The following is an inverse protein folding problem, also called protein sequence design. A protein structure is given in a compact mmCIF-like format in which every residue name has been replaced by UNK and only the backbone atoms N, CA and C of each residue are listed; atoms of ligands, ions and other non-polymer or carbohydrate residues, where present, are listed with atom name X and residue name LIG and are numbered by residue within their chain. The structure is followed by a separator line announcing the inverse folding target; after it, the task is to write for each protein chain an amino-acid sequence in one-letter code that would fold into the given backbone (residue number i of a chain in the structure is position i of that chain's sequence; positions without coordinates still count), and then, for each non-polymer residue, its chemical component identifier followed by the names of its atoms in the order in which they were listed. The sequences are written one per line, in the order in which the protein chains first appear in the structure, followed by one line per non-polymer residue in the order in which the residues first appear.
data_IF_926839723084
#
_entry.id   IF_926839723084
#
_cell.length_a   1.000
_cell.length_b   1.000
_cell.length_c   1.000
_cell.angle_alpha   90.00
_cell.angle_beta   90.00
_cell.angle_gamma   90.00
#
_symmetry.space_group_name_H-M   'P 1'
#
loop_
_entity.id
_entity.type
_entity.pdbx_description
1 polymer ?
#
# COMPACT_ATOMS: atom_id res chain seq x y z
N UNK A 1 0.91 11.28 -10.09
CA UNK A 1 0.84 12.66 -9.40
C UNK A 1 2.24 12.84 -9.18
N UNK A 2 2.70 13.93 -8.68
CA UNK A 2 3.50 14.73 -8.57
C UNK A 2 4.31 15.06 -7.11
N UNK A 3 3.27 14.56 -5.86
CA UNK A 3 2.98 14.78 -4.89
C UNK A 3 3.57 13.09 -4.23
N UNK A 4 3.43 12.47 -4.63
CA UNK A 4 3.99 10.45 -4.29
C UNK A 4 3.95 9.72 -5.06
N UNK A 5 5.08 8.88 -5.41
CA UNK A 5 5.58 8.02 -5.74
C UNK A 5 5.82 6.36 -4.94
N UNK A 6 5.61 5.31 -5.68
CA UNK A 6 5.60 4.03 -5.21
C UNK A 6 6.89 3.66 -5.41
N UNK A 7 7.48 3.10 -4.36
CA UNK A 7 9.11 2.69 -4.03
C UNK A 7 9.06 1.17 -4.15
N UNK A 8 8.44 0.53 -3.59
CA UNK A 8 8.21 -0.70 -3.22
C UNK A 8 6.69 -1.38 -3.37
N UNK A 9 6.82 -2.48 -3.54
CA UNK A 9 5.77 -3.59 -3.73
C UNK A 9 5.91 -4.52 -2.75
N UNK A 10 5.02 -5.07 -1.78
CA UNK A 10 5.42 -6.89 -1.59
C UNK A 10 4.31 -7.70 -1.60
N UNK A 11 4.47 -8.81 -2.63
CA UNK A 11 3.41 -10.20 -2.70
C UNK A 11 3.87 -11.13 -3.04
N UNK A 12 3.38 -12.48 -2.71
CA UNK A 12 3.90 -13.77 -2.65
C UNK A 12 3.89 -14.00 -4.33
N UNK A 13 3.31 -13.02 -5.32
CA UNK A 13 3.37 -13.45 -6.77
C UNK A 13 5.06 -13.01 -7.08
N UNK A 14 5.56 -13.08 -8.38
CA UNK A 14 6.76 -13.33 -8.90
C UNK A 14 6.25 -11.94 -9.60
N UNK A 15 7.90 -11.42 -10.10
CA UNK A 15 7.83 -10.02 -10.72
C UNK A 15 7.27 -9.66 -11.97
N UNK A 16 7.80 -11.25 -12.56
CA UNK A 16 6.96 -11.24 -14.23
C UNK A 16 5.19 -11.01 -13.79
N UNK A 17 4.56 -11.97 -13.34
CA UNK A 17 3.35 -11.81 -12.93
C UNK A 17 2.51 -10.63 -12.45
N UNK A 18 3.17 -9.77 -11.56
CA UNK A 18 2.71 -8.66 -11.05
C UNK A 18 2.83 -7.58 -12.17
N UNK A 19 3.83 -8.23 -12.91
CA UNK A 19 3.81 -6.86 -14.10
C UNK A 19 2.99 -7.47 -15.31
N UNK A 20 2.61 -8.72 -15.63
CA UNK A 20 1.20 -8.72 -16.26
C UNK A 20 0.03 -7.76 -15.95
N UNK A 21 0.29 -8.63 -14.45
CA UNK A 21 -1.43 -7.69 -13.91
C UNK A 21 -1.24 -6.60 -13.69
N UNK A 22 -0.20 -5.68 -13.82
CA UNK A 22 -0.49 -4.49 -13.44
C UNK A 22 -0.44 -4.17 -15.06
N UNK A 23 -0.36 -4.47 -16.09
CA UNK A 23 -0.51 -4.19 -17.90
C UNK A 23 -1.73 -4.47 -18.12
N UNK A 24 -2.57 -5.32 -17.51
CA UNK A 24 -3.78 -5.81 -18.36
C UNK A 24 -4.93 -5.85 -16.74
N UNK A 25 -5.50 -5.31 -17.15
CA UNK A 25 -6.79 -4.88 -16.14
C UNK A 25 -8.28 -5.35 -17.05
N UNK A 26 -8.92 -6.20 -16.37
CA UNK A 26 -10.19 -6.52 -17.28
C UNK A 26 -11.21 -5.35 -17.33
N UNK A 27 -11.09 -5.08 -16.38
CA UNK A 27 -12.18 -3.81 -15.87
C UNK A 27 -12.13 -2.52 -16.31
N UNK A 28 -10.34 -1.93 -16.03
CA UNK A 28 -9.95 -0.61 -16.43
C UNK A 28 -9.05 -0.46 -17.62
N UNK A 29 -9.10 -1.69 -18.25
CA UNK A 29 -7.99 -1.82 -19.75
C UNK A 29 -6.51 -1.87 -19.15
N UNK A 30 -6.02 -1.71 -20.46
CA UNK A 30 -4.56 -1.66 -20.32
C UNK A 30 -3.64 -0.36 -19.76
N UNK A 31 -3.08 -0.48 -18.96
CA UNK A 31 -2.42 0.36 -18.30
C UNK A 31 -1.36 1.08 -19.25
N UNK A 32 -1.73 2.70 -19.08
CA UNK A 32 -1.43 3.90 -19.76
C UNK A 32 -0.41 4.23 -19.50
N UNK A 33 0.95 3.06 -20.14
CA UNK A 33 2.16 3.47 -19.18
C UNK A 33 3.38 2.20 -20.11
N UNK A 34 4.45 2.53 -19.13
CA UNK A 34 5.67 1.57 -19.63
C UNK A 34 5.98 0.27 -18.34
N UNK A 35 5.63 -0.93 -18.53
CA UNK A 35 6.12 -1.65 -17.46
C UNK A 35 7.36 -2.51 -17.77
N UNK A 36 7.89 -3.13 -17.19
CA UNK A 36 9.03 -3.70 -17.19
C UNK A 36 9.70 -4.44 -16.33
N UNK A 37 10.66 -5.69 -16.02
CA UNK A 37 10.98 -6.22 -15.36
C UNK A 37 12.12 -6.25 -15.28
N UNK A 38 13.37 -6.07 -14.15
CA UNK A 38 14.77 -5.76 -14.55
C UNK A 38 14.99 -6.25 -13.33
N UNK A 39 16.22 -7.31 -13.03
CA UNK A 39 16.77 -8.31 -11.72
C UNK A 39 15.75 -8.08 -10.23
N UNK A 40 14.47 -9.34 -11.22
CA UNK A 40 13.58 -8.96 -10.10
C UNK A 40 12.75 -7.50 -9.53
N UNK A 41 13.16 -6.71 -10.12
CA UNK A 41 12.14 -5.32 -9.71
C UNK A 41 11.41 -5.31 -10.76
N UNK A 42 10.54 -3.85 -11.24
CA UNK A 42 9.22 -3.47 -11.91
C UNK A 42 9.84 -2.35 -12.12
N UNK A 43 10.25 -1.94 -13.19
CA UNK A 43 10.69 -0.80 -13.90
C UNK A 43 9.36 -0.15 -14.62
N UNK A 44 8.54 0.65 -13.42
CA UNK A 44 7.23 1.34 -14.42
C UNK A 44 7.30 2.93 -14.45
N UNK A 45 7.14 3.18 -15.86
CA UNK A 45 7.12 4.33 -16.63
C UNK A 45 8.88 5.06 -16.21
N UNK A 46 9.75 3.95 -16.76
CA UNK A 46 11.38 4.21 -16.23
C UNK A 46 11.77 4.58 -14.63
N UNK A 47 10.51 4.18 -13.48
CA UNK A 47 10.97 4.30 -12.21
C UNK A 47 11.22 2.55 -11.83
N UNK A 48 12.39 2.55 -11.05
CA UNK A 48 12.39 1.37 -10.18
C UNK A 48 11.58 1.20 -8.93
N UNK A 49 10.98 0.17 -8.58
CA UNK A 49 10.37 -0.38 -7.93
C UNK A 49 10.82 -1.52 -7.48
N UNK A 50 10.76 -1.51 -6.09
CA UNK A 50 11.69 -2.76 -5.27
C UNK A 50 10.31 -3.53 -5.31
N UNK A 51 10.87 -5.39 -5.50
CA UNK A 51 10.03 -6.29 -5.25
C UNK A 51 10.31 -7.32 -4.11
N UNK A 52 9.37 -7.85 -3.33
CA UNK A 52 9.93 -8.14 -2.13
C UNK A 52 8.36 -9.73 -2.44
N UNK A 53 8.37 -10.78 -1.60
CA UNK A 53 8.09 -11.62 -1.77
C UNK A 53 8.10 -12.32 -0.22
N UNK A 54 7.59 -11.57 0.57
CA UNK A 54 8.02 -11.99 2.37
C UNK A 54 6.42 -11.73 3.20
N UNK A 55 6.11 -12.92 3.80
CA UNK A 55 4.93 -13.38 4.39
C UNK A 55 4.64 -12.28 5.48
N UNK A 56 5.66 -11.90 6.49
CA UNK A 56 5.81 -11.36 7.52
C UNK A 56 6.16 -9.83 7.47
N UNK A 57 5.45 -9.14 7.61
CA UNK A 57 5.36 -7.53 7.12
C UNK A 57 6.69 -7.27 8.10
N UNK A 58 6.98 -7.57 9.38
CA UNK A 58 8.09 -7.13 10.25
C UNK A 58 9.45 -7.43 9.26
N UNK A 59 9.55 -8.15 8.35
CA UNK A 59 10.97 -8.75 7.35
C UNK A 59 11.25 -7.39 6.59
N UNK A 60 9.88 -6.74 6.26
CA UNK A 60 9.71 -6.12 4.96
C UNK A 60 11.11 -4.97 4.24
N UNK A 61 11.85 -4.39 5.66
CA UNK A 61 12.60 -3.20 5.77
C UNK A 61 12.57 -2.40 4.77
N UNK A 62 11.86 -1.17 5.17
CA UNK A 62 11.05 -0.47 4.55
C UNK A 62 12.09 1.07 4.88
N UNK A 63 12.96 0.79 5.77
CA UNK A 63 14.21 1.77 5.81
C UNK A 63 15.11 1.77 4.56
N UNK A 64 15.31 0.97 3.92
CA UNK A 64 15.91 0.34 3.64
C UNK A 64 15.53 1.18 1.70
N UNK A 65 14.23 1.63 1.87
CA UNK A 65 13.97 2.25 0.39
C UNK A 65 13.11 3.70 0.56
N UNK A 66 13.38 3.77 2.27
CA UNK A 66 12.66 4.98 2.60
C UNK A 66 10.96 5.51 2.06
N UNK A 67 11.01 4.22 2.70
CA UNK A 67 9.03 4.48 2.77
C UNK A 67 8.56 4.96 3.94
N UNK A 68 7.33 6.07 3.28
CA UNK A 68 6.70 7.32 4.53
C UNK A 68 6.04 6.39 4.61
N UNK A 69 5.07 6.23 3.90
CA UNK A 69 3.60 5.48 4.12
C UNK A 69 3.62 3.90 3.16
N UNK A 70 3.18 3.09 4.17
CA UNK A 70 2.38 1.65 3.54
C UNK A 70 1.33 1.73 3.56
N UNK A 71 0.82 1.64 2.54
CA UNK A 71 -0.70 0.80 1.86
C UNK A 71 -1.03 -0.60 1.92
N UNK A 72 -1.53 -0.96 3.36
CA UNK A 72 -1.80 -2.08 3.91
C UNK A 72 -3.37 -3.07 3.25
N UNK A 73 -2.79 -3.24 2.14
CA UNK A 73 -4.24 -3.90 1.35
C UNK A 73 -3.94 -5.64 0.74
N UNK A 74 -3.47 -5.83 1.85
CA UNK A 74 -3.56 -7.76 1.93
C UNK A 74 -5.15 -7.63 2.58
N UNK A 75 -5.36 -7.19 3.43
CA UNK A 75 -6.57 -7.49 3.71
C UNK A 75 -6.25 -8.47 5.63
N UNK A 76 -4.92 -8.72 5.13
CA UNK A 76 -4.96 -9.54 6.69
C UNK A 76 -4.12 -8.72 7.74
N UNK A 77 -3.48 -7.81 7.47
CA UNK A 77 -3.54 -6.88 8.98
C UNK A 77 -3.93 -5.74 8.74
N UNK A 78 -5.10 -6.26 9.71
CA UNK A 78 -5.99 -5.16 9.78
C UNK A 78 -6.35 -4.61 11.00
N UNK A 79 -5.47 -4.84 12.00
CA UNK A 79 -5.38 -4.31 13.69
C UNK A 79 -4.01 -3.62 14.00
N UNK A 80 -4.29 -2.47 14.93
CA UNK A 80 -2.66 -2.05 14.81
C UNK A 80 -1.92 -2.95 14.90
N UNK A 81 -1.72 -4.03 16.20
CA UNK A 81 -0.59 -4.78 16.74
C UNK A 81 -0.32 -5.63 15.26
N UNK A 82 -1.12 -5.73 14.07
CA UNK A 82 -0.32 -6.43 13.00
C UNK A 82 -0.09 -5.78 11.99
N UNK A 83 -1.01 -4.32 12.00
CA UNK A 83 -0.01 -3.23 10.55
C UNK A 83 1.37 -3.02 11.72
N UNK A 84 1.25 -2.51 12.87
CA UNK A 84 2.37 -2.25 13.42
C UNK A 84 3.66 -3.01 12.89
N UNK A 85 3.73 -3.95 12.60
CA UNK A 85 4.82 -4.81 11.93
C UNK A 85 5.47 -4.33 10.54
N UNK A 86 4.49 -3.51 9.77
CA UNK A 86 5.27 -2.71 9.16
C UNK A 86 5.77 -1.01 9.45
N UNK A 87 5.66 -0.50 10.79
CA UNK A 87 6.31 0.29 11.42
C UNK A 87 7.38 -0.37 11.86
N UNK A 88 7.67 -1.62 12.09
CA UNK A 88 8.83 -2.37 12.87
C UNK A 88 10.01 -2.10 11.89
N UNK A 89 9.25 -2.38 10.34
CA UNK A 89 10.25 -2.76 9.20
C UNK A 89 10.90 -1.69 8.67
N UNK A 90 10.29 -0.30 9.51
CA UNK A 90 10.72 0.77 9.21
C UNK A 90 10.14 2.10 8.58
N UNK A 91 8.88 1.71 8.07
CA UNK A 91 8.18 2.93 7.40
C UNK A 91 7.43 3.57 8.18
N UNK A 92 7.66 5.02 8.13
CA UNK A 92 6.91 5.71 9.25
C UNK A 92 5.58 5.97 9.51
N UNK A 93 4.80 5.60 8.58
CA UNK A 93 2.91 5.25 8.65
C UNK A 93 2.73 4.20 7.91
N UNK A 94 1.46 3.81 8.66
CA UNK A 94 0.28 2.65 7.70
C UNK A 94 -0.93 3.26 7.48
N UNK A 95 -1.61 3.08 6.17
CA UNK A 95 -2.92 3.58 6.15
C UNK A 95 -3.29 2.18 5.71
N UNK A 96 -4.64 0.89 6.70
CA UNK A 96 -4.90 0.31 6.01
C UNK A 96 -6.54 0.32 5.00
N UNK A 97 -6.48 -0.06 4.26
CA UNK A 97 -6.97 -0.13 2.48
C UNK A 97 -8.66 -0.70 2.94
N UNK A 98 -8.94 -1.19 4.36
CA UNK A 98 -10.00 -2.48 4.87
C UNK A 98 -10.15 -1.07 5.87
N UNK A 99 -11.53 -1.61 6.85
CA UNK A 99 -11.96 -1.58 8.04
C UNK A 99 -11.10 -1.96 8.81
N UNK A 100 -10.36 -0.97 9.55
CA UNK A 100 -10.13 -2.29 11.02
C UNK A 100 -10.61 -3.00 11.96
N UNK A 101 -10.19 -3.86 11.96
CA UNK A 101 -10.73 -5.00 13.29
C UNK A 101 -10.50 -4.58 14.97
N UNK A 102 -10.15 -3.26 15.09
CA UNK A 102 -9.67 -3.38 16.35
C UNK A 102 -10.08 -1.35 16.62
N UNK A 103 -9.60 -0.99 17.35
CA UNK A 103 -9.88 0.90 17.59
C UNK A 103 -9.32 1.43 16.64
N UNK A 104 -8.32 1.26 15.75
CA UNK A 104 -7.79 1.63 14.96
C UNK A 104 -8.34 2.87 14.36
N UNK A 105 -8.04 4.55 14.32
CA UNK A 105 -8.55 5.39 13.72
C UNK A 105 -8.92 5.35 12.30
N UNK A 106 -10.21 5.38 11.49
CA UNK A 106 -10.78 5.46 10.32
C UNK A 106 -10.91 6.78 9.90
N UNK A 107 -10.58 6.94 8.41
CA UNK A 107 -11.03 8.57 8.00
C UNK A 107 -11.08 8.37 6.64
N UNK A 108 -12.37 9.18 6.17
CA UNK A 108 -13.13 9.29 5.13
C UNK A 108 -12.69 10.82 4.62
N UNK A 109 -12.52 10.91 2.94
CA UNK A 109 -12.01 12.05 3.35
C UNK A 109 -13.35 12.95 2.83
N UNK A 110 -13.84 14.07 3.13
CA UNK A 110 -14.75 15.33 2.86
C UNK A 110 -15.45 14.70 4.34
N UNK A 111 -15.47 13.74 5.09
CA UNK A 111 -15.99 13.53 6.69
C UNK A 111 -15.41 13.67 7.85
N UNK A 112 -14.43 13.32 8.08
CA UNK A 112 -13.35 12.89 9.24
C UNK A 112 -12.08 13.61 9.41
N UNK A 113 -11.65 13.92 7.99
CA UNK A 113 -10.33 13.81 7.73
C UNK A 113 -9.42 15.23 8.47
N UNK A 114 -10.11 16.17 8.61
CA UNK A 114 -9.76 17.29 9.66
C UNK A 114 -8.97 16.66 10.71
N UNK A 115 -9.98 15.89 11.61
CA UNK A 115 -9.92 15.54 12.92
C UNK A 115 -8.30 14.34 12.77
N UNK A 116 -7.32 14.18 11.97
CA UNK A 116 -6.08 13.23 11.46
C UNK A 116 -5.22 14.31 12.07
N UNK A 117 -4.44 13.94 13.50
CA UNK A 117 -3.65 14.16 14.38
C UNK A 117 -2.29 13.92 14.27
N UNK A 118 -2.16 13.17 13.49
CA UNK A 118 -0.43 12.42 12.79
C UNK A 118 -0.53 11.07 13.50
N UNK A 119 -1.59 10.36 13.92
CA UNK A 119 -1.48 8.83 13.78
C UNK A 119 -0.67 8.21 12.99
N UNK A 120 0.18 7.42 13.44
CA UNK A 120 0.69 6.23 12.88
C UNK A 120 0.01 5.40 11.82
N UNK A 121 -0.80 4.61 12.47
CA UNK A 121 -1.73 3.66 11.95
C UNK A 121 -2.93 4.22 11.77
N UNK A 122 -3.25 4.22 10.64
CA UNK A 122 -4.62 4.66 10.25
C UNK A 122 -5.50 3.24 9.24
N UNK A 123 -6.64 3.69 9.40
CA UNK A 123 -7.89 2.89 8.35
C UNK A 123 -8.25 3.99 7.08
N UNK A 124 -8.34 3.89 6.00
CA UNK A 124 -9.46 4.22 4.67
C UNK A 124 -10.55 3.77 4.83
N UNK A 125 -11.08 3.19 5.94
CA UNK A 125 -12.51 2.32 5.93
C UNK A 125 -12.68 1.48 4.63
N UNK A 126 -13.89 1.23 4.61
CA UNK A 126 -14.28 0.79 3.25
C UNK A 126 -14.62 1.43 2.11
N UNK A 127 -15.22 0.93 1.07
CA UNK A 127 -15.59 2.11 -0.31
C UNK A 127 -17.18 1.67 0.16
N UNK A 128 -17.87 1.45 0.88
CA UNK A 128 -19.14 1.47 0.85
C UNK A 128 -18.92 2.49 1.94
N UNK A 129 -18.06 2.68 3.24
CA UNK A 129 -18.47 3.88 3.79
C UNK A 129 -17.92 4.94 3.27
N UNK A 130 -16.95 5.09 2.29
CA UNK A 130 -16.34 6.58 1.66
C UNK A 130 -17.68 6.95 0.88
N UNK A 131 -18.40 5.98 -0.03
CA UNK A 131 -19.44 6.31 -0.70
C UNK A 131 -20.81 7.01 0.64
N UNK A 132 -21.06 6.70 1.48
CA UNK A 132 -22.22 6.69 2.36
C UNK A 132 -21.99 7.77 3.37
N UNK A 133 -20.77 8.07 3.64
CA UNK A 133 -20.12 9.23 4.46
C UNK A 133 -20.16 10.59 3.98
N UNK A 134 -19.91 11.16 2.75
CA UNK A 134 -19.90 12.42 2.18
C UNK A 134 -21.56 12.83 1.81
#
# INVERSE_FOLDING_TARGET
RSDIEIVAINDLLDADYMAYMLKYDSTHGRFDGTVEVKDGHLIVNGKKIRVTAERDPANLKWDEVGVDVVAEATGLFLTDETARKHITAGAKKVVMTGPSKDNTPMFVKGANFDKYAGQDIVSNASCTTNCLAP
#
